data_IF_307955595585
#
_entry.id   IF_307955595585
#
_cell.length_a   1.000
_cell.length_b   1.000
_cell.length_c   1.000
_cell.angle_alpha   90.00
_cell.angle_beta   90.00
_cell.angle_gamma   90.00
#
_symmetry.space_group_name_H-M   'P 1'
#
loop_
_entity.id
_entity.type
_entity.pdbx_description
1 polymer ?
#
# COMPACT_ATOMS: atom_id res chain seq x y z
N UNK A 1 -25.65 -3.88 -8.05
CA UNK A 1 -25.18 -2.81 -7.52
C UNK A 1 -25.08 -3.50 -6.38
N UNK A 2 -23.64 -3.43 -4.95
CA UNK A 2 -24.10 -3.60 -4.02
C UNK A 2 -24.68 -3.03 -2.55
N UNK A 3 -25.37 -3.41 -2.17
CA UNK A 3 -26.09 -2.93 -0.78
C UNK A 3 -25.66 -2.65 -0.03
N UNK A 4 -24.30 -2.49 -0.17
CA UNK A 4 -23.17 -2.13 1.14
C UNK A 4 -23.41 -0.54 1.16
N UNK A 5 -23.72 0.45 1.95
CA UNK A 5 -23.50 1.93 1.91
C UNK A 5 -22.08 2.56 1.22
N UNK A 6 -21.20 1.55 1.78
CA UNK A 6 -19.64 2.18 1.56
C UNK A 6 -19.59 1.91 0.25
N UNK A 7 -19.61 0.91 -0.22
CA UNK A 7 -19.31 0.78 -1.83
C UNK A 7 -20.05 1.46 -2.78
N UNK A 8 -21.08 1.77 -2.09
CA UNK A 8 -22.30 2.45 -2.82
C UNK A 8 -21.65 4.20 -3.06
N UNK A 9 -21.43 4.49 -1.81
CA UNK A 9 -20.62 6.17 -1.76
C UNK A 9 -19.31 6.18 -2.59
N UNK A 10 -18.61 4.99 -2.51
CA UNK A 10 -17.19 4.72 -3.13
C UNK A 10 -17.57 4.84 -4.76
N UNK A 11 -18.21 4.03 -4.77
CA UNK A 11 -18.56 3.91 -6.42
C UNK A 11 -18.79 5.21 -7.07
N UNK A 12 -19.79 6.26 -6.60
CA UNK A 12 -20.56 7.73 -6.50
C UNK A 12 -19.54 8.73 -6.54
N UNK A 13 -18.00 8.86 -5.72
CA UNK A 13 -17.25 9.28 -5.72
C UNK A 13 -16.92 9.55 -7.08
N UNK A 14 -16.54 8.67 -7.33
CA UNK A 14 -15.16 8.00 -8.27
C UNK A 14 -14.95 8.72 -9.78
N UNK A 15 -16.66 9.32 -9.97
CA UNK A 15 -17.09 10.05 -10.93
C UNK A 15 -16.69 11.46 -10.73
N UNK A 16 -16.53 12.05 -9.37
CA UNK A 16 -16.37 13.54 -9.03
C UNK A 16 -14.81 13.20 -8.48
N UNK A 17 -14.20 12.84 -8.28
CA UNK A 17 -12.45 13.29 -7.99
C UNK A 17 -11.59 13.98 -8.99
N UNK A 18 -11.75 13.16 -10.77
CA UNK A 18 -11.04 13.69 -11.75
C UNK A 18 -11.29 15.18 -11.75
N UNK A 19 -12.39 15.60 -11.34
CA UNK A 19 -12.47 17.06 -11.66
C UNK A 19 -12.42 17.77 -10.40
N UNK A 20 -12.83 17.50 -9.46
CA UNK A 20 -13.23 18.40 -7.93
C UNK A 20 -11.80 17.57 -7.35
N UNK A 21 -11.67 16.80 -7.68
CA UNK A 21 -10.53 16.13 -6.05
C UNK A 21 -11.02 15.25 -4.79
N UNK A 22 -10.29 14.99 -4.27
CA UNK A 22 -10.75 14.26 -3.22
C UNK A 22 -11.60 15.43 -2.08
N UNK A 23 -12.71 16.20 -2.59
CA UNK A 23 -12.65 17.24 -1.94
C UNK A 23 -14.57 16.93 -1.01
N UNK A 24 -14.90 18.16 -0.52
CA UNK A 24 -16.02 18.24 0.20
C UNK A 24 -17.51 18.31 -0.65
N UNK A 25 -17.06 19.07 -1.82
CA UNK A 25 -17.88 19.19 -3.40
C UNK A 25 -18.24 17.67 -3.89
N UNK A 26 -17.17 16.73 -4.04
CA UNK A 26 -16.84 15.55 -4.69
C UNK A 26 -17.90 15.03 -3.61
N UNK A 27 -17.42 14.47 -1.96
CA UNK A 27 -18.39 13.87 -1.27
C UNK A 27 -19.93 14.46 -1.35
N UNK A 28 -20.15 15.76 -1.48
CA UNK A 28 -21.62 15.96 -1.29
C UNK A 28 -22.74 15.50 -3.09
N UNK A 29 -21.86 15.39 -3.79
CA UNK A 29 -22.18 14.74 -4.98
C UNK A 29 -22.24 13.45 -4.99
N UNK A 30 -21.39 12.91 -4.59
CA UNK A 30 -21.26 11.34 -4.17
C UNK A 30 -23.04 11.09 -3.21
N UNK A 31 -23.10 11.91 -2.47
CA UNK A 31 -23.98 11.48 -1.38
C UNK A 31 -25.42 11.78 -2.27
N UNK A 32 -25.76 13.14 -3.24
CA UNK A 32 -26.59 13.11 -3.89
C UNK A 32 -26.78 11.75 -5.01
N UNK A 33 -25.41 11.50 -5.60
CA UNK A 33 -25.41 10.21 -6.49
C UNK A 33 -25.85 9.22 -6.23
N UNK A 34 -25.56 8.82 -4.77
CA UNK A 34 -25.74 7.79 -4.03
C UNK A 34 -27.32 7.32 -3.51
N UNK A 35 -27.65 6.55 -3.63
CA UNK A 35 -29.15 5.74 -2.92
C UNK A 35 -28.89 6.14 -1.59
N UNK A 36 -27.82 6.37 -0.79
CA UNK A 36 -27.31 6.52 0.50
C UNK A 36 -27.80 7.83 1.30
N UNK A 37 -28.64 7.58 2.64
CA UNK A 37 -29.01 8.67 3.47
C UNK A 37 -28.02 9.38 3.93
N UNK A 38 -27.89 11.08 3.93
CA UNK A 38 -26.63 11.77 4.25
C UNK A 38 -26.62 11.87 6.28
N UNK A 39 -27.40 10.91 6.62
CA UNK A 39 -26.65 11.04 7.90
C UNK A 39 -25.49 9.85 7.61
N UNK A 40 -26.46 8.81 7.32
CA UNK A 40 -25.87 7.55 7.00
C UNK A 40 -24.15 7.42 6.62
N UNK A 41 -24.08 8.14 5.47
CA UNK A 41 -22.99 8.85 5.33
C UNK A 41 -21.72 9.71 5.97
N UNK A 42 -22.06 10.39 6.34
CA UNK A 42 -21.17 11.43 7.49
C UNK A 42 -21.19 10.21 8.94
N UNK A 43 -21.94 9.37 8.81
CA UNK A 43 -21.66 8.18 10.08
C UNK A 43 -20.59 7.56 9.83
N UNK A 44 -20.77 7.02 8.50
CA UNK A 44 -19.67 6.32 8.08
C UNK A 44 -17.93 6.76 7.72
N UNK A 45 -18.44 7.97 7.11
CA UNK A 45 -17.12 8.94 6.59
C UNK A 45 -17.43 10.03 7.03
N UNK A 46 -16.39 10.59 8.36
CA UNK A 46 -16.89 11.82 9.30
C UNK A 46 -16.12 12.61 8.72
N UNK A 47 -14.52 11.92 8.12
CA UNK A 47 -13.65 13.70 7.42
C UNK A 47 -14.23 13.26 5.89
N UNK A 48 -15.28 12.79 5.52
CA UNK A 48 -15.82 13.17 3.89
C UNK A 48 -15.12 12.47 3.28
N UNK A 49 -14.65 12.81 1.70
CA UNK A 49 -13.59 12.65 0.79
C UNK A 49 -12.60 12.33 1.26
N UNK A 50 -11.97 12.33 2.16
CA UNK A 50 -10.61 12.04 3.29
C UNK A 50 -10.90 10.46 3.02
N UNK A 51 -11.90 10.22 4.08
CA UNK A 51 -12.16 8.95 4.46
C UNK A 51 -12.27 7.94 3.41
N UNK A 52 -13.39 8.54 2.16
CA UNK A 52 -13.58 7.77 0.92
C UNK A 52 -11.99 7.55 0.31
N UNK A 53 -11.12 8.58 0.32
CA UNK A 53 -9.34 8.13 -0.26
C UNK A 53 -9.34 7.26 0.21
N UNK A 54 -9.05 7.16 1.56
CA UNK A 54 -8.51 5.62 2.36
C UNK A 54 -9.72 4.70 2.20
N UNK A 55 -10.75 4.66 1.98
CA UNK A 55 -11.20 3.52 1.62
C UNK A 55 -11.19 3.22 0.35
N UNK A 56 -11.24 3.62 -0.63
CA UNK A 56 -10.56 3.35 -2.05
C UNK A 56 -8.63 2.67 -2.42
N UNK A 57 -8.00 4.09 -1.56
CA UNK A 57 -6.91 3.08 -1.48
C UNK A 57 -7.11 1.40 -0.79
N UNK A 58 -7.48 1.38 0.37
CA UNK A 58 -7.81 -0.03 0.62
C UNK A 58 -8.35 -1.39 0.07
N UNK A 59 -9.39 -0.29 -0.96
CA UNK A 59 -9.84 -1.46 -2.02
C UNK A 59 -9.04 -1.56 -3.27
N UNK A 60 -8.21 -0.99 -3.51
CA UNK A 60 -7.27 -1.18 -4.11
C UNK A 60 -6.28 -2.31 -3.80
N UNK A 61 -5.90 -2.19 -2.56
CA UNK A 61 -4.86 -3.28 -2.03
C UNK A 61 -5.81 -4.93 -1.70
N UNK A 62 -7.13 -4.84 -1.49
CA UNK A 62 -8.06 -5.86 -1.49
C UNK A 62 -8.04 -5.99 -3.03
N UNK A 63 -7.99 -5.61 -4.26
CA UNK A 63 -8.32 -6.25 -5.31
C UNK A 63 -6.65 -6.86 -6.00
N UNK A 64 -5.52 -6.13 -5.55
CA UNK A 64 -4.06 -6.61 -5.36
C UNK A 64 -4.47 -7.81 -4.88
N UNK A 65 -4.94 -8.11 -3.36
CA UNK A 65 -4.70 -9.65 -3.28
C UNK A 65 -4.92 -10.45 -3.78
N UNK A 66 -6.45 -9.96 -4.44
CA UNK A 66 -7.38 -11.00 -5.26
C UNK A 66 -6.51 -11.10 -6.24
N UNK A 67 -5.64 -10.15 -7.40
CA UNK A 67 -5.15 -10.90 -8.20
C UNK A 67 -3.78 -11.29 -7.95
N UNK A 68 -3.31 -11.97 -6.84
CA UNK A 68 -2.11 -12.21 -6.00
C UNK A 68 -2.45 -13.89 -6.22
N UNK A 69 -3.77 -14.18 -5.59
CA UNK A 69 -4.53 -15.42 -5.33
C UNK A 69 -4.67 -15.68 -7.10
N UNK A 70 -5.17 -15.20 -7.34
CA UNK A 70 -5.56 -15.73 -8.73
C UNK A 70 -4.57 -15.74 -9.79
N UNK A 71 -3.29 -15.17 -9.71
CA UNK A 71 -1.94 -15.97 -10.63
C UNK A 71 -1.06 -16.58 -9.75
N UNK A 72 -0.70 -18.20 -10.35
CA UNK A 72 -0.29 -18.65 -9.78
C UNK A 72 1.34 -18.49 -9.68
N UNK A 73 2.25 -17.68 -9.13
CA UNK A 73 3.55 -17.21 -8.75
C UNK A 73 4.34 -18.31 -9.06
N UNK A 74 4.11 -19.94 -9.17
CA UNK A 74 4.96 -21.06 -9.01
C UNK A 74 6.18 -20.88 -10.02
N UNK A 75 7.41 -21.15 -9.40
CA UNK A 75 8.45 -21.09 -9.90
C UNK A 75 8.94 -19.89 -10.49
N UNK A 76 8.27 -18.71 -10.22
CA UNK A 76 8.62 -17.05 -9.90
C UNK A 76 10.15 -17.18 -9.23
N UNK A 77 11.31 -16.52 -9.07
CA UNK A 77 12.32 -16.19 -8.16
C UNK A 77 11.39 -15.40 -7.17
N UNK A 78 11.88 -15.05 -5.69
CA UNK A 78 10.87 -14.14 -5.23
C UNK A 78 11.20 -12.66 -5.37
N UNK A 79 11.80 -12.40 -5.74
CA UNK A 79 11.73 -10.27 -6.40
C UNK A 79 11.52 -10.67 -7.65
N UNK A 80 10.72 -11.32 -8.23
CA UNK A 80 9.66 -11.42 -9.77
C UNK A 80 8.65 -11.40 -9.00
N UNK A 81 8.07 -12.22 -7.61
CA UNK A 81 6.71 -11.92 -6.76
C UNK A 81 6.96 -11.10 -6.59
N UNK A 82 7.69 -10.34 -5.74
CA UNK A 82 7.68 -9.09 -5.15
C UNK A 82 7.29 -7.97 -6.42
N UNK A 83 8.10 -7.24 -7.42
CA UNK A 83 7.37 -6.80 -8.74
C UNK A 83 6.29 -6.88 -9.24
N UNK A 84 5.45 -8.91 -9.49
CA UNK A 84 4.45 -8.91 -9.72
C UNK A 84 3.36 -8.47 -8.76
N UNK A 85 3.51 -8.68 -7.22
CA UNK A 85 2.46 -8.13 -5.66
C UNK A 85 2.50 -6.35 -6.37
N UNK A 86 3.47 -5.76 -6.35
CA UNK A 86 3.90 -3.84 -6.60
C UNK A 86 2.76 -4.03 -8.27
N UNK A 87 3.23 -4.51 -9.13
CA UNK A 87 2.33 -4.25 -10.19
C UNK A 87 0.82 -4.78 -10.43
N UNK A 88 0.09 -5.99 -9.83
CA UNK A 88 -0.72 -6.31 -9.55
C UNK A 88 -1.62 -4.85 -8.52
N UNK A 89 -0.78 -4.16 -8.12
CA UNK A 89 -1.58 -3.15 -7.15
C UNK A 89 -1.59 -1.50 -7.96
N UNK A 90 -0.76 -1.84 -8.66
CA UNK A 90 -0.96 -0.61 -9.73
C UNK A 90 -1.94 -0.54 -10.89
N UNK A 91 -1.93 -1.69 -11.80
CA UNK A 91 -2.87 -2.67 -12.46
C UNK A 91 -4.42 -2.64 -12.13
N UNK A 92 -4.56 -2.79 -10.94
CA UNK A 92 -5.80 -2.86 -9.73
C UNK A 92 -6.58 -1.68 -9.89
N UNK A 93 -5.76 -0.15 -10.79
CA UNK A 93 -6.43 0.94 -10.99
C UNK A 93 -7.20 1.03 -11.74
N UNK A 94 -8.33 1.65 -11.92
CA UNK A 94 -9.27 1.58 -13.27
C UNK A 94 -9.20 3.62 -13.71
N UNK A 95 -8.66 4.46 -12.85
CA UNK A 95 -8.76 5.69 -13.41
C UNK A 95 -7.15 5.58 -12.98
N UNK A 96 -6.34 6.83 -13.53
CA UNK A 96 -4.93 6.92 -13.16
C UNK A 96 -4.97 8.49 -12.63
N UNK A 97 -6.46 9.66 -12.53
CA UNK A 97 -6.47 10.41 -12.27
C UNK A 97 -6.71 10.64 -10.73
N UNK A 98 -7.62 9.79 -10.40
CA UNK A 98 -8.24 9.11 -9.22
C UNK A 98 -6.92 9.59 -8.24
N UNK A 99 -6.28 8.64 -8.87
CA UNK A 99 -4.77 7.98 -8.07
C UNK A 99 -3.91 9.21 -7.99
N UNK A 100 -4.09 10.35 -9.03
CA UNK A 100 -3.41 11.73 -9.17
C UNK A 100 -3.63 12.37 -7.79
N UNK A 101 -4.98 12.66 -7.74
CA UNK A 101 -5.88 13.71 -6.62
C UNK A 101 -5.39 12.70 -5.46
N UNK A 102 -5.35 11.50 -5.19
CA UNK A 102 -5.25 11.22 -4.15
C UNK A 102 -3.86 11.15 -3.32
N UNK A 103 -2.61 11.45 -4.30
CA UNK A 103 -1.30 11.64 -4.13
C UNK A 103 -1.25 13.24 -4.05
N UNK A 104 -1.85 13.71 -4.43
CA UNK A 104 -2.01 15.25 -3.99
C UNK A 104 -2.97 15.14 -2.63
N UNK A 105 -3.38 14.65 -2.44
CA UNK A 105 -4.29 15.35 -0.97
C UNK A 105 -3.22 14.29 -0.06
N UNK A 106 -2.98 13.64 0.14
CA UNK A 106 -2.20 12.91 0.66
C UNK A 106 -0.59 13.48 1.24
N UNK A 107 -0.06 14.36 0.31
CA UNK A 107 1.19 14.75 0.28
C UNK A 107 0.69 16.43 1.20
N UNK A 108 -0.11 16.62 1.67
CA UNK A 108 -0.38 18.03 2.32
C UNK A 108 0.09 17.24 3.95
N UNK A 109 0.50 18.39 4.27
CA UNK A 109 1.08 18.13 6.03
C UNK A 109 0.13 17.37 6.28
N UNK A 110 -0.82 18.12 6.63
CA UNK A 110 -2.58 17.32 7.60
C UNK A 110 -2.87 15.81 7.48
N UNK A 111 -2.67 15.60 6.25
CA UNK A 111 -2.84 14.06 5.74
C UNK A 111 -1.85 13.10 5.27
N UNK A 112 -0.50 13.60 5.42
CA UNK A 112 0.85 12.75 5.42
C UNK A 112 0.90 11.79 6.15
N UNK A 113 0.41 11.70 7.06
CA UNK A 113 0.53 10.45 8.26
C UNK A 113 -0.50 9.54 7.75
N UNK A 114 -1.82 10.08 7.42
CA UNK A 114 -2.70 8.59 6.41
C UNK A 114 -2.49 8.03 5.10
N UNK A 115 -1.47 8.93 4.65
CA UNK A 115 -0.53 8.41 3.16
C UNK A 115 0.43 7.84 3.41
N UNK A 116 1.19 8.02 4.11
CA UNK A 116 2.23 7.24 5.10
C UNK A 116 1.49 5.76 5.84
N UNK A 117 0.96 5.45 6.44
CA UNK A 117 -0.01 4.28 7.14
C UNK A 117 -0.28 3.73 5.59
N UNK A 118 -1.24 4.46 4.68
CA UNK A 118 -1.65 3.68 3.70
C UNK A 118 -0.19 3.05 2.74
N UNK A 119 0.61 3.59 2.72
CA UNK A 119 1.59 2.83 1.66
C UNK A 119 2.18 1.70 2.64
N UNK A 120 2.62 2.18 3.65
CA UNK A 120 2.95 1.18 4.90
C UNK A 120 2.16 -0.47 4.99
N UNK A 121 0.69 -0.13 4.54
CA UNK A 121 -0.50 -1.16 4.50
C UNK A 121 -0.20 -2.02 3.15
N UNK A 122 -0.34 -1.23 2.26
CA UNK A 122 0.16 -2.04 0.93
C UNK A 122 1.44 -2.81 1.28
N UNK A 123 2.50 -1.98 1.38
CA UNK A 123 3.79 -2.88 1.88
C UNK A 123 3.49 -4.18 2.80
N UNK A 124 3.15 -3.69 3.76
CA UNK A 124 2.80 -5.26 4.49
C UNK A 124 1.98 -6.14 4.03
N UNK A 125 0.91 -5.96 3.26
CA UNK A 125 -0.33 -6.40 2.84
C UNK A 125 0.61 -7.48 1.50
N UNK A 126 1.17 -6.73 0.86
CA UNK A 126 2.65 -7.61 0.00
C UNK A 126 3.22 -8.91 1.10
N UNK A 127 3.72 -8.35 1.88
CA UNK A 127 5.45 -9.37 2.18
C UNK A 127 3.81 -10.53 2.97
N UNK A 128 3.07 -9.91 3.34
CA UNK A 128 1.96 -11.09 4.23
C UNK A 128 1.48 -11.97 3.34
N UNK A 129 1.09 -11.23 2.29
CA UNK A 129 0.43 -12.26 1.10
C UNK A 129 1.80 -13.38 0.60
N UNK A 130 2.50 -12.87 0.51
CA UNK A 130 4.17 -14.06 -0.21
C UNK A 130 4.86 -14.08 0.90
N UNK A 131 4.15 -14.58 1.95
CA UNK A 131 4.18 -15.60 3.21
C UNK A 131 5.73 -15.28 4.52
N UNK A 132 5.63 -13.58 4.24
CA UNK A 132 6.86 -13.29 5.32
C UNK A 132 6.30 -13.37 6.60
N UNK A 133 7.59 -14.25 7.02
CA UNK A 133 7.74 -14.84 8.50
C UNK A 133 8.63 -13.89 9.31
N UNK A 134 8.73 -12.83 8.81
CA UNK A 134 9.97 -12.18 9.75
C UNK A 134 9.26 -11.67 11.30
N UNK A 135 9.69 -11.95 12.28
CA UNK A 135 8.95 -10.87 13.63
C UNK A 135 10.22 -10.33 14.22
N UNK A 136 11.40 -10.24 13.86
CA UNK A 136 12.60 -9.04 14.73
C UNK A 136 12.29 -7.71 12.94
N UNK A 137 13.28 -7.02 13.29
CA UNK A 137 13.92 -6.03 12.79
C UNK A 137 13.77 -5.99 10.93
N UNK A 138 13.85 -7.13 10.77
CA UNK A 138 13.65 -7.72 8.95
C UNK A 138 12.53 -7.04 8.62
N UNK A 139 11.11 -7.51 9.46
CA UNK A 139 10.01 -6.88 9.61
C UNK A 139 9.15 -5.58 9.17
N UNK A 140 9.93 -4.56 9.78
CA UNK A 140 10.33 -3.13 9.54
C UNK A 140 11.02 -2.78 8.94
N UNK A 141 12.50 -3.59 8.53
CA UNK A 141 12.91 -3.10 7.12
C UNK A 141 12.32 -3.06 5.81
N UNK A 142 11.83 -4.72 5.31
CA UNK A 142 11.05 -5.34 4.52
C UNK A 142 10.26 -4.06 4.06
N UNK A 143 9.32 -3.74 5.03
CA UNK A 143 8.22 -3.02 4.82
C UNK A 143 8.47 -1.44 4.65
N UNK A 144 9.43 -0.71 5.32
CA UNK A 144 10.13 0.47 5.26
C UNK A 144 10.93 0.65 3.57
N UNK A 145 11.20 -0.34 3.00
CA UNK A 145 11.83 -0.22 1.95
C UNK A 145 11.15 -0.49 0.65
N UNK A 146 9.90 -1.52 0.87
CA UNK A 146 8.97 -1.94 -0.16
C UNK A 146 8.20 -0.70 -0.42
N UNK A 147 8.11 0.17 0.72
CA UNK A 147 7.34 1.35 0.72
C UNK A 147 7.89 2.43 -0.18
N UNK A 148 9.50 2.56 -0.36
CA UNK A 148 9.49 3.27 -0.92
C UNK A 148 9.84 2.61 -1.96
N UNK A 149 9.90 1.59 -2.61
CA UNK A 149 9.89 0.83 -3.81
C UNK A 149 8.44 1.62 -4.50
N UNK A 150 7.57 1.32 -3.78
CA UNK A 150 5.92 0.98 -4.23
C UNK A 150 6.03 3.24 -4.57
N UNK A 151 5.57 3.38 -3.26
CA UNK A 151 5.69 5.26 -3.06
C UNK A 151 6.03 5.68 -4.86
N UNK A 152 7.87 5.52 -4.89
CA UNK A 152 8.45 5.96 -6.18
C UNK A 152 7.91 5.01 -7.58
N UNK A 153 7.31 4.05 -7.68
CA UNK A 153 6.93 3.14 -8.77
C UNK A 153 5.66 4.40 -9.33
N UNK A 154 5.03 4.31 -8.22
CA UNK A 154 3.28 5.10 -8.29
C UNK A 154 3.73 6.25 -9.05
N UNK A 155 4.53 7.22 -8.40
CA UNK A 155 5.07 8.61 -9.07
C UNK A 155 5.39 8.67 -10.54
N UNK A 156 6.02 7.48 -10.57
CA UNK A 156 6.70 7.27 -11.93
C UNK A 156 5.87 6.91 -12.90
N UNK A 157 4.81 5.76 -12.54
CA UNK A 157 3.34 5.45 -13.74
C UNK A 157 2.46 6.57 -13.72
N UNK A 158 2.60 7.24 -12.58
CA UNK A 158 1.45 8.74 -12.94
C UNK A 158 1.67 9.42 -14.02
N UNK A 159 3.53 9.30 -14.21
CA UNK A 159 3.58 10.50 -15.57
C UNK A 159 4.19 10.00 -16.48
N UNK A 160 3.84 8.29 -16.61
CA UNK A 160 4.54 7.19 -17.50
C UNK A 160 3.32 6.84 -19.22
N UNK A 161 4.09 7.89 -20.18
CA UNK A 161 3.05 7.52 -21.65
C UNK A 161 3.71 6.87 -22.18
N UNK A 162 4.28 5.52 -22.07
CA UNK A 162 5.08 4.46 -22.52
C UNK A 162 3.40 3.73 -22.75
N UNK A 163 3.76 2.76 -24.23
CA UNK A 163 3.01 1.54 -24.56
C UNK A 163 2.44 1.04 -23.28
N UNK A 164 1.88 0.08 -22.57
CA UNK A 164 2.11 -0.78 -21.85
C UNK A 164 2.17 -0.44 -20.62
N UNK A 165 2.38 0.58 -20.50
CA UNK A 165 3.52 1.70 -19.11
C UNK A 165 4.84 0.92 -18.99
N UNK A 166 5.75 0.35 -20.06
CA UNK A 166 6.66 -0.52 -19.99
C UNK A 166 7.85 -0.09 -19.22
N UNK A 167 7.92 1.40 -19.86
CA UNK A 167 9.13 2.14 -18.68
C UNK A 167 8.59 1.85 -17.24
N UNK A 168 7.69 2.37 -16.89
CA UNK A 168 7.09 2.24 -15.49
C UNK A 168 7.65 0.52 -14.76
N UNK A 169 7.52 -0.47 -15.88
CA UNK A 169 7.65 -2.04 -15.37
C UNK A 169 9.13 -2.05 -15.11
N UNK A 170 10.36 -1.67 -15.98
CA UNK A 170 11.65 -1.15 -16.22
C UNK A 170 12.15 -0.44 -15.28
N UNK A 171 10.93 0.41 -14.83
CA UNK A 171 11.88 1.08 -13.35
C UNK A 171 11.68 0.06 -11.92
N UNK A 172 10.49 -0.63 -12.11
CA UNK A 172 10.43 -1.39 -11.05
C UNK A 172 11.66 -2.21 -10.86
N UNK A 173 11.85 -2.68 -11.82
CA UNK A 173 12.75 -3.52 -11.93
C UNK A 173 14.17 -3.03 -11.20
N UNK A 174 14.28 -2.26 -12.03
CA UNK A 174 15.74 -1.53 -11.58
C UNK A 174 15.45 -1.08 -10.01
N UNK A 175 14.37 -0.71 -9.38
CA UNK A 175 14.16 -0.61 -7.67
C UNK A 175 14.04 -1.36 -6.88
N UNK A 176 14.21 -2.81 -7.39
CA UNK A 176 13.78 -3.99 -6.90
C UNK A 176 15.20 -4.70 -6.80
N UNK A 177 16.07 -4.30 -8.16
CA UNK A 177 17.78 -4.94 -7.60
C UNK A 177 18.10 -3.62 -7.05
N UNK A 178 18.02 -2.42 -6.87
CA UNK A 178 18.45 -1.65 -6.14
C UNK A 178 18.98 -2.31 -4.52
N UNK A 179 17.75 -2.58 -4.18
CA UNK A 179 17.12 -3.64 -2.32
C UNK A 179 18.18 -4.73 -2.73
N UNK A 180 18.22 -5.46 -3.52
CA UNK A 180 19.18 -6.33 -3.68
C UNK A 180 20.25 -6.32 -3.18
N UNK A 181 20.92 -4.96 -3.93
CA UNK A 181 22.35 -5.25 -4.09
C UNK A 181 22.52 -4.52 -2.76
N UNK A 182 21.87 -3.54 -2.00
CA UNK A 182 21.44 -2.98 -0.82
C UNK A 182 21.98 -4.07 0.28
N UNK A 183 20.92 -5.04 0.22
CA UNK A 183 20.96 -6.38 1.05
C UNK A 183 22.19 -7.25 1.12
N UNK A 184 22.68 -7.46 -0.03
CA UNK A 184 24.24 -7.93 -0.58
C UNK A 184 24.86 -7.14 0.66
N UNK A 185 25.20 -5.79 0.08
CA UNK A 185 26.29 -4.91 0.52
C UNK A 185 26.53 -5.27 2.16
N UNK A 186 25.06 -5.27 2.56
CA UNK A 186 24.72 -5.15 4.33
C UNK A 186 25.10 -6.63 4.83
N UNK A 187 25.02 -8.02 4.14
CA UNK A 187 25.56 -8.97 4.28
C UNK A 187 27.09 -8.90 3.67
N UNK A 188 27.54 -8.35 3.06
CA UNK A 188 29.25 -8.14 3.29
C UNK A 188 29.71 -7.75 4.43
N UNK A 189 29.21 -6.51 4.71
CA UNK A 189 29.94 -5.69 5.61
C UNK A 189 29.70 -6.37 7.21
N UNK A 190 28.38 -7.10 7.18
CA UNK A 190 28.34 -8.15 8.57
C UNK A 190 29.07 -9.52 8.40
N UNK A 191 29.82 -9.83 7.88
CA UNK A 191 30.53 -11.22 7.46
C UNK A 191 32.06 -10.87 7.64
N UNK A 192 32.50 -9.39 7.57
CA UNK A 192 33.30 -9.15 7.94
C UNK A 192 33.79 -9.67 9.22
N UNK A 193 35.26 -10.11 9.76
CA UNK A 193 35.47 -10.54 10.94
C UNK A 193 35.80 -8.86 11.96
N UNK A 194 36.19 -8.10 11.10
CA UNK A 194 37.20 -7.21 12.06
C UNK A 194 35.54 -6.17 12.64
N UNK A 195 34.56 -6.04 11.93
CA UNK A 195 33.45 -5.46 12.27
C UNK A 195 32.21 -6.26 12.82
N UNK A 196 32.79 -6.78 13.41
CA UNK A 196 31.77 -8.27 14.03
C UNK A 196 31.66 -7.48 15.67
N UNK A 197 32.91 -7.61 15.97
CA UNK A 197 32.70 -6.59 17.89
C UNK A 197 32.52 -5.51 18.01
N UNK A 198 32.25 -4.56 16.41
CA UNK A 198 31.55 -3.08 17.04
C UNK A 198 29.78 -2.90 16.93
N UNK A 199 29.61 -4.14 15.84
CA UNK A 199 28.15 -4.41 15.75
C UNK A 199 27.43 -5.29 17.33
N UNK A 200 27.81 -5.74 17.89
CA UNK A 200 27.63 -6.70 18.69
C UNK A 200 26.65 -5.91 19.61
N UNK A 201 27.09 -4.83 20.23
CA UNK A 201 26.01 -4.02 20.86
C UNK A 201 24.64 -3.34 20.36
N UNK A 202 25.10 -3.03 19.02
CA UNK A 202 23.40 -2.51 18.17
C UNK A 202 22.72 -3.91 18.26
N UNK A 203 23.48 -4.42 17.33
CA UNK A 203 22.37 -5.62 17.49
C UNK A 203 21.67 -6.19 18.51
N UNK A 204 21.97 -6.12 19.90
CA UNK A 204 21.24 -6.80 21.14
C UNK A 204 20.37 -5.86 21.41
N UNK A 205 20.35 -4.77 21.21
CA UNK A 205 19.21 -3.76 21.34
C UNK A 205 17.97 -4.00 20.05
N UNK A 206 18.79 -4.35 18.71
CA UNK A 206 17.61 -4.74 17.48
C UNK A 206 16.67 -5.73 17.95
N UNK A 207 17.42 -7.13 18.51
CA UNK A 207 16.88 -8.64 18.51
C UNK A 207 15.64 -8.28 19.51
N UNK A 208 15.57 -7.20 20.37
CA UNK A 208 14.56 -6.86 21.28
C UNK A 208 13.17 -6.16 20.52
N UNK A 209 13.35 -5.63 19.52
CA UNK A 209 12.55 -5.48 18.67
C UNK A 209 11.55 -6.62 18.03
N UNK A 210 10.24 -6.29 18.08
CA UNK A 210 9.71 -7.42 17.65
C UNK A 210 8.40 -7.43 16.87
N UNK A 211 7.97 -7.86 15.70
CA UNK A 211 6.66 -7.26 15.24
C UNK A 211 5.55 -7.38 15.85
N UNK A 212 4.66 -6.85 15.44
CA UNK A 212 3.06 -6.46 15.99
C UNK A 212 2.14 -7.79 16.58
N UNK A 213 1.81 -8.30 17.58
CA UNK A 213 1.01 -9.59 17.45
C UNK A 213 -0.36 -9.37 17.02
N UNK A 214 -0.75 -9.62 15.83
CA UNK A 214 -1.93 -9.60 15.47
C UNK A 214 -2.82 -11.00 16.13
N UNK A 215 -3.12 -10.79 17.42
CA UNK A 215 -3.82 -12.03 17.87
C UNK A 215 -5.32 -11.77 17.21
N UNK A 216 -5.70 -13.03 16.77
CA UNK A 216 -7.31 -13.44 16.25
C UNK A 216 -8.58 -13.06 17.25
N UNK A 217 -8.10 -13.33 18.80
CA UNK A 217 -9.05 -12.92 19.54
C UNK A 217 -9.09 -11.52 20.04
N UNK A 218 -8.54 -10.46 19.31
CA UNK A 218 -8.30 -9.20 19.34
C UNK A 218 -9.46 -8.61 18.86
N UNK A 219 -10.14 -9.38 17.54
CA UNK A 219 -11.26 -8.89 17.05
C UNK A 219 -12.51 -9.03 17.99
N UNK A 220 -13.33 -7.50 18.29
CA UNK A 220 -14.65 -7.57 18.52
C UNK A 220 -15.13 -8.92 17.93
N UNK A 221 -15.89 -9.92 18.62
CA UNK A 221 -17.07 -10.92 18.16
C UNK A 221 -16.85 -12.58 18.08
N UNK A 222 -15.58 -12.52 18.91
CA UNK A 222 -15.50 -13.52 19.09
C UNK A 222 -15.61 -14.29 20.71
N UNK A 223 -16.65 -14.98 20.62
CA UNK A 223 -16.83 -15.72 21.60
C UNK A 223 -16.53 -16.85 21.67
N UNK A 224 -15.44 -17.26 22.90
CA UNK A 224 -15.16 -18.17 23.03
C UNK A 224 -16.26 -19.34 23.75
#
# INVERSE_FOLDING_TARGET
>A
MSDDPQTQLLDAILMHVPFDGWSQASFDAAVQDSDVDPIVARGLFPRGAVDLAVAYHKAGDAEMLRRIDADPMEGYRFRDKVAAAVRHRIEAVDDREVVRRGTTLFALPTHAADGAKLIWGTADAIWTALGDTSDDVNWYTKRATLSGVYSSTVLFWLGDDSPDHSATWEFLDRRIEDVMRFEKFKAAVNSNPLTKGLMAFPNAFLSRVKAPKTDPSDLPGHLG
#
